data_IF_584809923191
#
_entry.id   IF_584809923191
#
_cell.length_a   1.000
_cell.length_b   1.000
_cell.length_c   1.000
_cell.angle_alpha   90.00
_cell.angle_beta   90.00
_cell.angle_gamma   90.00
#
_symmetry.space_group_name_H-M   'P 1'
#
loop_
_entity.id
_entity.type
_entity.pdbx_description
1 polymer ?
#
# COMPACT_ATOMS: atom_id res chain seq x y z
N UNK A 1 34.62 21.52 -14.54
CA UNK A 1 33.63 20.78 -15.78
C UNK A 1 32.68 19.89 -14.42
N UNK A 2 31.68 20.25 -14.81
CA UNK A 2 30.72 20.64 -13.40
C UNK A 2 30.28 19.32 -13.25
N UNK A 3 30.14 18.67 -12.43
CA UNK A 3 29.50 17.19 -12.33
C UNK A 3 28.17 17.51 -11.94
N UNK A 4 27.32 18.15 -12.70
CA UNK A 4 26.34 18.22 -12.63
C UNK A 4 25.07 17.16 -12.76
N UNK A 5 25.85 16.25 -11.86
CA UNK A 5 24.54 15.01 -11.65
C UNK A 5 23.64 15.59 -11.14
N UNK A 6 22.53 15.15 -12.09
CA UNK A 6 21.13 15.31 -11.18
C UNK A 6 20.69 14.56 -10.07
N UNK A 7 20.77 15.29 -9.18
CA UNK A 7 19.99 14.93 -7.87
C UNK A 7 18.64 14.66 -7.94
N UNK A 8 18.20 13.29 -7.81
CA UNK A 8 17.25 12.53 -8.04
C UNK A 8 16.07 13.39 -7.09
N UNK A 9 14.84 14.16 -8.18
CA UNK A 9 13.93 14.37 -7.57
C UNK A 9 13.16 14.08 -6.34
N UNK A 10 13.12 12.60 -6.10
CA UNK A 10 13.57 11.68 -5.07
C UNK A 10 13.83 12.27 -3.75
N UNK A 11 15.59 12.10 -4.16
CA UNK A 11 16.48 12.46 -2.77
C UNK A 11 16.13 13.98 -2.19
N UNK A 12 15.70 15.18 -3.44
CA UNK A 12 15.62 16.44 -3.17
C UNK A 12 14.33 16.45 -2.01
N UNK A 13 13.08 15.89 -2.51
CA UNK A 13 12.11 16.06 -1.73
C UNK A 13 12.40 15.17 -0.40
N UNK A 14 13.24 14.36 0.19
CA UNK A 14 13.39 13.12 0.73
C UNK A 14 12.94 13.56 2.10
N UNK A 15 13.85 14.66 2.64
CA UNK A 15 13.70 15.36 3.81
C UNK A 15 12.31 15.96 3.85
N UNK A 16 11.40 15.87 3.00
CA UNK A 16 10.22 16.57 2.98
C UNK A 16 8.87 15.41 3.40
N UNK A 17 8.97 14.44 2.58
CA UNK A 17 8.78 12.82 2.19
C UNK A 17 8.69 11.82 4.09
N UNK A 18 10.23 12.46 4.68
CA UNK A 18 10.35 11.97 5.96
C UNK A 18 9.37 12.52 6.69
N UNK A 19 9.33 13.69 6.74
CA UNK A 19 8.56 14.84 7.95
C UNK A 19 6.86 14.37 8.48
N UNK A 20 6.52 13.21 7.33
CA UNK A 20 4.95 12.74 7.62
C UNK A 20 5.24 11.55 8.50
N UNK A 21 4.48 11.19 9.47
CA UNK A 21 4.21 10.43 10.49
C UNK A 21 3.47 9.44 9.46
N UNK A 22 4.04 7.63 10.26
CA UNK A 22 3.55 6.85 9.70
C UNK A 22 2.18 6.58 9.74
N UNK A 23 1.40 7.66 10.23
CA UNK A 23 -0.17 7.59 10.74
C UNK A 23 -0.81 8.61 9.85
N UNK A 24 0.26 8.99 9.25
CA UNK A 24 -0.26 10.51 7.75
C UNK A 24 -0.20 9.41 6.43
N UNK A 25 0.71 8.32 6.46
CA UNK A 25 1.18 7.74 5.28
C UNK A 25 0.18 6.87 4.57
N UNK A 26 -0.55 7.02 3.52
CA UNK A 26 -2.16 6.49 3.40
C UNK A 26 -1.04 5.84 1.61
N UNK A 27 -1.59 3.98 1.64
CA UNK A 27 -1.30 3.49 0.38
C UNK A 27 -2.25 3.90 -0.90
N UNK A 28 -1.72 4.01 -1.93
CA UNK A 28 -2.44 4.35 -3.36
C UNK A 28 -3.27 3.32 -3.10
N UNK A 29 -4.98 4.00 -3.56
CA UNK A 29 -6.27 2.98 -2.77
C UNK A 29 -7.10 3.73 -3.86
N UNK A 30 -7.99 2.74 -4.55
CA UNK A 30 -9.12 3.08 -5.36
C UNK A 30 -8.54 3.44 -6.89
N UNK A 31 -7.91 3.83 -7.25
CA UNK A 31 -7.35 4.16 -8.45
C UNK A 31 -5.40 3.24 -9.02
N UNK A 32 -5.27 2.80 -9.28
CA UNK A 32 -4.19 2.35 -10.13
C UNK A 32 -2.72 3.53 -10.25
N UNK A 33 -1.81 3.54 -9.74
CA UNK A 33 -0.90 4.26 -9.43
C UNK A 33 -0.18 4.94 -10.53
N UNK A 34 -0.09 3.89 -11.69
CA UNK A 34 0.19 4.23 -13.25
C UNK A 34 -0.74 5.45 -13.72
N UNK A 35 -1.99 5.28 -13.68
CA UNK A 35 -2.85 6.09 -13.68
C UNK A 35 -2.80 7.30 -13.03
N UNK A 36 -2.76 7.34 -11.82
CA UNK A 36 -2.47 8.26 -11.03
C UNK A 36 -1.34 9.41 -11.25
N UNK A 37 0.11 8.57 -11.59
CA UNK A 37 0.74 9.69 -11.70
C UNK A 37 0.53 10.58 -13.23
N UNK A 38 -0.07 9.54 -14.10
CA UNK A 38 -0.49 9.77 -15.26
C UNK A 38 -1.08 11.04 -15.46
N UNK A 39 -2.12 11.07 -14.71
CA UNK A 39 -2.99 12.21 -14.21
C UNK A 39 -2.42 13.21 -13.70
N UNK A 40 -1.22 12.81 -12.30
CA UNK A 40 -0.90 13.86 -12.06
C UNK A 40 0.47 14.63 -12.98
N UNK A 41 1.05 14.06 -13.90
CA UNK A 41 1.44 14.58 -15.11
C UNK A 41 0.79 15.72 -16.03
N UNK A 42 -0.78 15.16 -16.29
CA UNK A 42 -1.51 15.87 -16.96
C UNK A 42 -1.49 17.32 -16.57
N UNK A 43 -1.91 17.16 -15.48
CA UNK A 43 -2.41 18.40 -14.35
C UNK A 43 -1.06 19.07 -13.69
N UNK A 44 0.00 18.48 -13.91
CA UNK A 44 1.25 19.36 -13.95
C UNK A 44 1.45 20.35 -15.52
N UNK A 45 1.74 19.77 -16.73
CA UNK A 45 1.44 20.56 -17.86
C UNK A 45 0.40 21.57 -17.47
N UNK A 46 -0.58 21.06 -17.25
CA UNK A 46 -1.78 22.16 -17.43
C UNK A 46 -2.07 23.57 -16.64
N UNK A 47 -1.16 23.28 -15.30
CA UNK A 47 -0.52 24.37 -13.74
C UNK A 47 0.84 25.31 -14.42
N UNK A 48 1.39 24.61 -15.53
CA UNK A 48 2.77 25.04 -15.90
C UNK A 48 2.58 26.23 -16.90
N UNK A 49 1.13 26.33 -17.25
CA UNK A 49 0.77 27.17 -18.14
C UNK A 49 0.31 29.13 -17.36
N UNK A 50 0.85 29.89 -17.48
CA UNK A 50 0.94 31.05 -17.52
C UNK A 50 -0.61 31.67 -17.11
N UNK A 51 -1.35 31.74 -17.99
CA UNK A 51 -3.24 31.67 -17.45
C UNK A 51 -3.28 31.35 -16.58
N UNK A 52 -3.22 29.51 -16.33
CA UNK A 52 -3.60 28.78 -14.98
C UNK A 52 -3.13 28.93 -13.83
N UNK A 53 -1.85 29.13 -13.69
CA UNK A 53 -0.99 29.46 -12.49
C UNK A 53 -1.59 30.97 -11.89
N UNK A 54 -1.44 31.31 -12.86
CA UNK A 54 -1.91 33.48 -11.90
C UNK A 54 -3.74 32.79 -11.40
N UNK A 55 -4.58 32.25 -12.41
CA UNK A 55 -5.96 31.76 -11.61
C UNK A 55 -6.04 31.19 -10.31
N UNK A 56 -4.47 29.98 -10.12
CA UNK A 56 -4.40 29.89 -9.09
C UNK A 56 -3.97 30.67 -7.86
N UNK A 57 -3.35 31.35 -8.14
CA UNK A 57 -2.48 32.29 -7.23
C UNK A 57 -3.68 33.58 -7.08
N UNK A 58 -4.04 33.64 -7.48
CA UNK A 58 -5.26 35.03 -6.97
C UNK A 58 -6.43 33.81 -6.38
N UNK A 59 -6.46 32.97 -6.37
CA UNK A 59 -7.58 32.02 -5.25
C UNK A 59 -6.57 31.71 -3.76
N UNK A 60 -5.21 32.09 -3.25
CA UNK A 60 -4.19 31.99 -2.57
C UNK A 60 -3.58 30.89 -2.61
N UNK A 61 -3.48 30.49 -3.85
CA UNK A 61 -2.24 29.41 -4.09
C UNK A 61 -0.75 29.77 -4.18
N UNK A 62 0.16 29.80 -2.76
CA UNK A 62 1.54 30.10 -2.88
C UNK A 62 2.28 29.73 -4.02
N UNK A 63 3.34 30.73 -4.46
CA UNK A 63 4.48 29.85 -5.63
C UNK A 63 5.09 29.13 -5.23
N UNK A 64 5.49 28.91 -3.89
CA UNK A 64 6.21 27.45 -3.48
C UNK A 64 5.30 26.60 -3.63
N UNK A 65 4.25 26.14 -3.64
CA UNK A 65 3.24 24.89 -3.61
C UNK A 65 3.18 24.84 -5.23
N UNK A 66 3.16 25.94 -6.15
CA UNK A 66 3.09 25.86 -7.65
C UNK A 66 4.42 25.03 -7.81
N UNK A 67 5.70 25.52 -7.31
CA UNK A 67 7.26 25.45 -7.78
C UNK A 67 7.62 23.98 -7.17
N UNK A 68 7.08 23.76 -5.96
CA UNK A 68 7.53 22.24 -5.59
C UNK A 68 6.60 21.01 -6.73
N UNK A 69 5.80 21.09 -7.16
CA UNK A 69 4.69 20.67 -8.04
C UNK A 69 5.39 19.45 -8.97
N UNK A 70 6.05 19.95 -9.71
CA UNK A 70 7.21 19.03 -10.79
C UNK A 70 7.85 18.43 -10.46
N UNK A 71 8.83 18.28 -9.07
CA UNK A 71 9.65 17.44 -8.36
C UNK A 71 8.58 16.57 -7.61
N UNK A 72 7.48 17.13 -7.18
CA UNK A 72 6.71 15.51 -6.50
C UNK A 72 6.13 15.49 -7.40
N UNK A 73 5.54 15.21 -8.78
CA UNK A 73 5.35 14.50 -9.77
C UNK A 73 6.92 13.43 -9.80
N UNK A 74 7.64 13.99 -10.04
CA UNK A 74 9.25 12.83 -10.57
C UNK A 74 9.59 12.45 -9.15
N UNK A 75 9.61 12.24 -8.34
CA UNK A 75 10.11 11.80 -6.98
C UNK A 75 9.05 10.66 -7.02
N UNK A 76 7.64 10.94 -7.06
CA UNK A 76 6.51 9.95 -6.55
C UNK A 76 6.56 9.12 -7.67
N UNK A 77 7.19 9.59 -9.36
CA UNK A 77 7.31 8.36 -10.45
C UNK A 77 8.85 7.62 -9.75
N UNK A 78 9.69 8.38 -9.32
CA UNK A 78 11.34 7.61 -9.14
C UNK A 78 10.75 6.99 -7.92
N UNK A 79 9.88 6.61 -7.18
CA UNK A 79 9.84 6.01 -6.11
C UNK A 79 8.51 5.38 -6.33
N UNK A 80 8.36 4.69 -7.30
CA UNK A 80 7.20 3.80 -7.93
C UNK A 80 8.03 3.17 -8.77
N UNK A 81 9.03 3.46 -9.20
CA UNK A 81 9.74 2.70 -9.88
C UNK A 81 10.36 1.67 -9.43
N UNK A 82 11.47 2.54 -7.67
CA UNK A 82 12.38 1.71 -7.40
C UNK A 82 11.53 0.92 -6.53
N UNK A 83 10.68 0.64 -6.02
CA UNK A 83 9.33 -0.11 -5.50
C UNK A 83 9.11 -0.96 -6.55
N UNK A 84 8.38 -0.53 -7.78
CA UNK A 84 8.72 -1.50 -8.91
C UNK A 84 9.80 -2.95 -8.89
N UNK A 85 10.73 -2.37 -8.67
CA UNK A 85 12.29 -3.33 -9.02
C UNK A 85 11.98 -3.79 -7.60
N UNK A 86 12.10 -3.31 -6.63
CA UNK A 86 11.91 -4.45 -5.11
C UNK A 86 11.06 -5.08 -4.93
N UNK A 87 9.98 -4.73 -5.69
CA UNK A 87 8.62 -5.92 -5.97
C UNK A 87 9.16 -6.98 -6.65
N UNK A 88 9.25 -6.81 -8.40
CA UNK A 88 10.05 -7.91 -9.29
C UNK A 88 10.89 -8.45 -8.60
N UNK A 89 12.10 -8.33 -7.83
CA UNK A 89 13.27 -9.38 -7.38
C UNK A 89 12.38 -10.59 -6.66
N UNK A 90 12.75 -11.53 -7.07
CA UNK A 90 12.30 -12.79 -6.47
C UNK A 90 13.65 -13.23 -6.04
N UNK A 91 13.44 -13.79 -4.67
CA UNK A 91 14.63 -14.54 -3.95
C UNK A 91 15.01 -15.36 -4.76
N UNK A 92 16.63 -15.76 -4.66
CA UNK A 92 17.38 -16.61 -5.16
C UNK A 92 16.95 -18.44 -4.96
N UNK A 93 17.03 -19.01 -5.60
CA UNK A 93 16.92 -20.74 -5.71
C UNK A 93 17.47 -21.12 -4.43
N UNK A 94 18.54 -20.58 -3.99
CA UNK A 94 19.63 -21.11 -2.76
C UNK A 94 18.83 -20.54 -1.69
N UNK A 95 18.35 -19.04 -1.96
CA UNK A 95 17.57 -18.36 -0.88
C UNK A 95 16.29 -19.49 -0.36
N UNK A 96 15.28 -19.58 -1.48
CA UNK A 96 14.47 -20.47 -0.95
C UNK A 96 14.27 -21.64 -0.48
N UNK A 97 15.73 -22.08 -0.97
CA UNK A 97 16.15 -23.75 -0.24
C UNK A 97 16.63 -23.29 1.12
N UNK A 98 17.36 -22.56 1.68
CA UNK A 98 17.99 -21.94 2.29
C UNK A 98 16.85 -21.75 3.76
N UNK A 99 15.71 -21.22 3.37
CA UNK A 99 14.46 -20.85 4.74
C UNK A 99 13.57 -22.32 4.40
N UNK A 100 13.38 -23.40 3.44
CA UNK A 100 13.09 -24.66 3.71
C UNK A 100 13.61 -25.45 4.41
N UNK A 101 15.06 -25.30 4.61
CA UNK A 101 15.99 -26.20 5.26
C UNK A 101 16.11 -25.72 6.61
N UNK A 102 16.37 -24.50 6.85
CA UNK A 102 16.04 -23.91 8.24
C UNK A 102 14.63 -23.59 8.92
N UNK A 103 13.77 -24.04 8.36
CA UNK A 103 12.50 -23.88 9.04
C UNK A 103 12.35 -25.36 9.24
N UNK A 104 13.30 -26.21 8.89
CA UNK A 104 12.70 -27.96 8.95
C UNK A 104 14.17 -28.30 9.91
N UNK A 105 14.85 -27.80 9.88
CA UNK A 105 16.11 -27.91 10.79
C UNK A 105 15.36 -27.52 12.68
N UNK A 106 15.05 -26.11 12.24
CA UNK A 106 14.64 -25.59 13.46
C UNK A 106 13.59 -26.13 14.37
N UNK A 107 12.64 -26.63 13.27
CA UNK A 107 11.63 -27.89 14.17
C UNK A 107 12.41 -28.87 14.92
N UNK A 108 13.29 -29.56 14.05
CA UNK A 108 14.04 -30.64 14.44
C UNK A 108 14.85 -30.21 16.31
N UNK A 109 15.43 -29.63 15.78
CA UNK A 109 16.22 -28.97 16.82
C UNK A 109 15.50 -28.46 18.15
N UNK A 110 14.59 -27.69 18.05
CA UNK A 110 13.50 -27.33 18.70
C UNK A 110 12.80 -28.38 19.59
N UNK A 111 12.72 -30.05 19.09
CA UNK A 111 12.57 -30.92 19.75
C UNK A 111 13.08 -31.41 20.51
N UNK A 112 14.61 -31.86 19.80
CA UNK A 112 15.49 -32.22 20.61
C UNK A 112 15.77 -31.44 21.54
N UNK A 113 16.21 -30.08 21.53
CA UNK A 113 16.45 -29.15 22.62
C UNK A 113 14.91 -29.48 24.37
N UNK A 114 13.75 -29.66 23.18
CA UNK A 114 12.88 -29.89 24.36
C UNK A 114 12.78 -30.81 24.94
N UNK A 115 13.09 -32.46 24.55
CA UNK A 115 13.51 -33.74 24.71
C UNK A 115 14.70 -33.50 26.01
N UNK A 116 15.73 -33.27 25.55
CA UNK A 116 17.15 -33.80 25.74
C UNK A 116 17.24 -32.28 27.34
N UNK A 117 16.69 -31.11 27.03
CA UNK A 117 17.08 -30.06 28.43
C UNK A 117 15.64 -29.71 28.70
N UNK A 118 14.82 -30.86 28.93
CA UNK A 118 13.26 -31.30 29.37
C UNK A 118 13.46 -31.16 31.19
N UNK A 119 14.17 -31.01 31.52
CA UNK A 119 14.54 -31.04 33.25
C UNK A 119 15.11 -30.13 33.97
N UNK A 120 15.18 -28.56 32.93
CA UNK A 120 16.07 -27.44 32.75
C UNK A 120 14.72 -26.64 33.09
N UNK A 121 14.13 -25.56 33.53
CA UNK A 121 12.97 -25.00 33.44
C UNK A 121 13.25 -24.10 32.94
N UNK A 122 14.45 -23.47 33.47
CA UNK A 122 14.83 -21.91 32.85
C UNK A 122 14.68 -22.19 31.23
N UNK A 123 15.53 -23.02 30.61
CA UNK A 123 15.72 -23.63 29.56
C UNK A 123 14.56 -23.58 28.51
N UNK A 124 13.53 -24.38 29.27
CA UNK A 124 12.20 -24.84 28.80
C UNK A 124 11.59 -23.38 29.05
N UNK A 125 11.67 -22.50 29.76
CA UNK A 125 11.14 -21.43 29.75
C UNK A 125 11.66 -20.67 28.00
N UNK A 126 12.84 -20.16 27.97
CA UNK A 126 13.61 -19.69 26.94
C UNK A 126 13.32 -20.12 25.17
N UNK A 127 13.09 -21.41 25.69
CA UNK A 127 12.58 -22.23 24.52
C UNK A 127 11.06 -21.81 23.74
N UNK A 128 10.37 -21.45 24.65
CA UNK A 128 8.88 -21.22 24.12
C UNK A 128 9.24 -19.90 23.32
N UNK A 129 10.32 -18.80 23.51
CA UNK A 129 10.43 -17.77 22.77
C UNK A 129 10.30 -18.15 21.10
N UNK A 130 11.14 -19.23 20.78
CA UNK A 130 11.21 -19.54 19.80
C UNK A 130 10.80 -20.18 18.94
N UNK A 131 9.94 -19.21 18.04
CA UNK A 131 8.48 -19.23 17.26
C UNK A 131 8.84 -19.79 15.65
N UNK A 132 7.88 -20.66 15.72
CA UNK A 132 7.65 -21.44 14.38
C UNK A 132 7.36 -20.61 13.33
N UNK A 133 6.58 -19.29 13.77
CA UNK A 133 6.23 -18.44 12.85
C UNK A 133 6.95 -17.14 13.28
N UNK A 134 7.54 -16.65 12.44
CA UNK A 134 8.47 -15.46 12.38
C UNK A 134 9.08 -15.03 10.67
N UNK A 135 9.81 -13.85 10.49
CA UNK A 135 10.24 -13.30 9.58
C UNK A 135 11.39 -14.06 9.32
N UNK A 136 12.04 -13.82 8.11
CA UNK A 136 13.25 -14.58 7.88
C UNK A 136 14.60 -13.91 8.95
N UNK A 137 14.49 -13.17 9.34
CA UNK A 137 15.37 -12.53 10.80
C UNK A 137 14.95 -12.91 11.69
N UNK A 138 13.78 -13.61 11.86
CA UNK A 138 13.45 -14.59 12.92
C UNK A 138 13.78 -15.84 13.26
N UNK A 139 13.80 -16.57 11.59
CA UNK A 139 14.30 -18.04 11.19
C UNK A 139 15.91 -18.23 11.57
N UNK A 140 16.20 -16.81 11.45
CA UNK A 140 17.95 -16.79 11.37
C UNK A 140 18.83 -16.59 12.88
N UNK A 141 17.52 -15.71 13.58
CA UNK A 141 17.64 -15.52 15.13
C UNK A 141 17.61 -16.97 16.01
N UNK A 142 16.44 -17.61 15.55
CA UNK A 142 15.97 -18.83 16.10
C UNK A 142 16.86 -19.85 15.90
N UNK A 143 17.62 -19.67 14.69
CA UNK A 143 19.30 -21.05 14.25
C UNK A 143 20.48 -20.88 14.88
N UNK A 144 20.72 -19.40 15.53
CA UNK A 144 21.28 -18.88 15.91
C UNK A 144 21.64 -19.48 17.26
N UNK A 145 20.30 -19.20 18.11
CA UNK A 145 19.78 -19.58 19.52
C UNK A 145 20.13 -21.20 19.69
N UNK A 146 19.23 -21.72 18.93
CA UNK A 146 18.82 -22.94 18.61
C UNK A 146 20.54 -23.72 18.59
N UNK A 147 21.27 -23.21 17.79
CA UNK A 147 22.68 -23.33 17.82
C UNK A 147 23.79 -23.45 18.89
N UNK A 148 23.58 -22.24 19.80
CA UNK A 148 24.93 -21.66 20.67
C UNK A 148 23.35 -22.33 22.17
N UNK A 149 22.66 -23.70 22.16
CA UNK A 149 21.87 -24.17 23.32
C UNK A 149 22.86 -25.65 22.99
N UNK A 150 22.70 -26.38 21.66
CA UNK A 150 23.31 -27.38 21.50
C UNK A 150 25.20 -26.89 21.90
N UNK A 151 25.72 -26.04 21.72
CA UNK A 151 27.03 -26.02 21.83
C UNK A 151 27.31 -25.73 23.47
N UNK A 152 25.95 -24.85 24.11
CA UNK A 152 26.26 -24.85 25.36
C UNK A 152 26.47 -26.02 26.61
N UNK A 153 25.15 -27.28 26.13
CA UNK A 153 24.60 -28.45 27.10
C UNK A 153 25.41 -29.70 25.87
N UNK A 154 26.23 -29.57 25.75
CA UNK A 154 26.52 -30.75 24.10
C UNK A 154 26.28 -32.13 25.08
N UNK A 155 26.47 -32.48 26.52
CA UNK A 155 26.47 -33.62 27.08
C UNK A 155 25.27 -33.82 27.49
N UNK A 156 24.14 -33.29 27.71
CA UNK A 156 22.67 -33.53 27.50
C UNK A 156 22.11 -34.17 26.13
N UNK A 157 23.04 -34.16 25.03
CA UNK A 157 22.86 -34.60 24.14
C UNK A 157 23.33 -35.99 23.65
N UNK A 158 24.58 -36.74 24.45
CA UNK A 158 25.36 -37.58 23.93
C UNK A 158 24.28 -38.98 24.22
N UNK A 159 23.23 -38.50 24.90
CA UNK A 159 22.37 -40.41 24.95
C UNK A 159 21.40 -40.50 23.74
N UNK A 160 21.26 -39.35 23.23
CA UNK A 160 20.25 -38.99 21.82
C UNK A 160 20.48 -39.98 20.68
N UNK A 161 20.95 -40.82 20.16
CA UNK A 161 21.05 -41.65 18.87
C UNK A 161 20.49 -41.00 18.07
N UNK A 162 19.43 -40.09 18.11
CA UNK A 162 18.53 -40.28 16.73
C UNK A 162 18.47 -38.61 16.46
N UNK A 163 19.63 -37.62 17.02
CA UNK A 163 19.85 -36.31 17.04
C UNK A 163 22.01 -35.93 17.06
N UNK A 164 22.21 -35.65 16.01
CA UNK A 164 23.16 -35.41 15.59
C UNK A 164 23.29 -33.74 15.88
N UNK A 165 23.92 -33.42 17.67
CA UNK A 165 24.02 -31.92 17.94
C UNK A 165 24.83 -31.05 17.18
N UNK A 166 25.76 -31.78 16.94
CA UNK A 166 27.29 -31.52 16.27
C UNK A 166 27.10 -31.09 14.77
N UNK A 167 25.95 -31.87 13.90
CA UNK A 167 26.15 -31.45 12.68
C UNK A 167 24.84 -30.68 12.68
N UNK A 168 24.16 -30.44 13.40
CA UNK A 168 23.13 -29.48 13.46
C UNK A 168 23.65 -28.13 13.73
N UNK A 169 24.11 -28.21 14.66
CA UNK A 169 25.49 -26.42 14.63
C UNK A 169 25.73 -26.21 13.88
N UNK A 170 26.48 -26.71 12.99
CA UNK A 170 27.26 -26.17 11.40
C UNK A 170 26.10 -25.76 10.94
N UNK A 171 25.35 -26.70 10.33
CA UNK A 171 24.29 -26.57 9.65
C UNK A 171 23.50 -25.46 9.60
N UNK A 172 22.85 -25.07 11.32
CA UNK A 172 22.21 -24.17 11.47
C UNK A 172 22.90 -22.92 11.45
N UNK A 173 24.24 -22.25 11.93
CA UNK A 173 24.96 -21.57 11.73
C UNK A 173 25.19 -21.32 10.19
N UNK A 174 25.40 -22.07 9.22
CA UNK A 174 25.49 -21.97 7.72
C UNK A 174 24.27 -21.28 7.15
N UNK A 175 23.45 -21.95 7.60
CA UNK A 175 21.70 -21.61 6.84
C UNK A 175 21.26 -19.87 7.46
N UNK A 176 21.72 -20.07 8.32
CA UNK A 176 21.64 -18.47 9.55
C UNK A 176 22.17 -17.34 8.53
N UNK A 177 23.44 -17.82 8.23
CA UNK A 177 24.79 -17.10 7.48
C UNK A 177 24.07 -16.24 6.01
N UNK A 178 23.84 -17.75 5.21
CA UNK A 178 23.34 -17.65 4.13
C UNK A 178 21.79 -16.49 4.37
N UNK A 179 21.23 -16.76 5.01
CA UNK A 179 19.85 -16.06 5.42
C UNK A 179 20.01 -14.52 5.70
N UNK A 180 21.10 -14.53 6.57
CA UNK A 180 21.87 -12.90 6.86
C UNK A 180 22.64 -12.14 5.57
N UNK A 181 23.15 -13.42 5.12
CA UNK A 181 24.27 -12.78 3.71
C UNK A 181 23.60 -12.06 2.62
N UNK A 182 22.82 -13.07 2.18
CA UNK A 182 21.31 -12.64 0.86
C UNK A 182 20.73 -11.34 1.55
N UNK A 183 20.10 -11.16 2.98
CA UNK A 183 19.43 -10.55 3.33
C UNK A 183 20.44 -9.25 3.43
N UNK A 184 21.65 -8.94 3.33
CA UNK A 184 22.69 -8.18 3.53
C UNK A 184 23.08 -7.32 2.70
N UNK A 185 23.26 -8.23 1.21
CA UNK A 185 23.07 -7.85 -0.74
C UNK A 185 22.02 -7.38 -0.69
N UNK A 186 20.79 -7.45 -0.38
CA UNK A 186 19.49 -6.91 -0.08
C UNK A 186 19.47 -5.78 0.68
N UNK A 187 20.58 -5.87 1.70
CA UNK A 187 20.79 -4.26 2.76
C UNK A 187 21.80 -3.22 2.03
N UNK A 188 22.49 -3.70 0.88
CA UNK A 188 23.32 -2.62 0.06
C UNK A 188 22.66 -1.93 -1.03
N UNK A 189 21.02 -2.43 -0.97
CA UNK A 189 19.78 -1.73 -1.21
C UNK A 189 18.87 -0.98 -0.48
N UNK A 190 17.72 -0.13 -1.25
CA UNK A 190 16.38 0.18 -0.23
C UNK A 190 15.62 -1.34 -0.74
N UNK A 191 15.86 -1.66 0.56
CA UNK A 191 14.71 -3.04 1.20
C UNK A 191 13.44 -2.94 0.76
N UNK A 192 12.84 -4.15 0.67
CA UNK A 192 11.41 -3.43 -0.64
C UNK A 192 10.32 -3.07 0.87
N UNK A 193 10.54 -3.30 2.26
CA UNK A 193 9.82 -2.26 2.85
C UNK A 193 10.14 -0.94 2.85
N UNK A 194 11.17 -0.15 3.11
CA UNK A 194 11.74 1.34 2.35
C UNK A 194 11.43 1.46 1.49
N UNK A 195 11.36 0.92 0.37
CA UNK A 195 10.98 1.39 -0.96
C UNK A 195 9.28 1.31 -1.16
N UNK A 196 8.12 0.32 -0.64
CA UNK A 196 7.25 0.92 -0.28
C UNK A 196 6.99 1.89 0.91
N UNK A 197 7.85 2.18 1.51
CA UNK A 197 7.10 3.37 2.85
C UNK A 197 7.42 4.43 1.78
N UNK A 198 8.57 4.76 1.31
CA UNK A 198 8.61 5.70 0.65
C UNK A 198 7.91 6.40 -0.78
N UNK A 199 7.50 4.88 -1.55
CA UNK A 199 6.56 5.22 -2.54
C UNK A 199 5.17 5.79 -1.68
N UNK A 200 4.65 5.19 -0.67
CA UNK A 200 2.98 5.18 0.02
C UNK A 200 3.53 7.07 0.15
N UNK A 201 4.62 7.63 0.91
CA UNK A 201 4.86 8.80 1.22
C UNK A 201 4.77 9.60 -0.11
N UNK A 202 5.21 9.52 -0.77
CA UNK A 202 5.86 9.90 -2.21
C UNK A 202 4.03 10.31 -2.72
N UNK A 203 2.86 9.17 -2.64
CA UNK A 203 2.26 9.19 -2.99
C UNK A 203 0.89 10.33 -2.40
N UNK A 204 1.18 10.20 -1.20
CA UNK A 204 0.78 11.04 -0.14
C UNK A 204 0.62 12.16 -0.27
N UNK A 205 1.69 12.77 0.07
CA UNK A 205 2.45 14.11 -0.39
C UNK A 205 1.78 14.76 -2.00
N UNK A 206 1.80 14.06 -3.11
CA UNK A 206 1.52 14.36 -4.29
C UNK A 206 0.00 14.23 -4.35
N UNK A 207 -0.76 13.33 -3.56
CA UNK A 207 -1.88 13.31 -3.88
C UNK A 207 -2.85 14.44 -3.22
N UNK A 208 -2.02 14.72 -1.45
CA UNK A 208 -2.79 16.09 -1.14
C UNK A 208 -2.67 17.75 -1.81
N UNK A 209 -1.46 17.46 -2.17
CA UNK A 209 -0.83 18.58 -2.96
C UNK A 209 -1.94 18.91 -4.28
N UNK A 210 -2.14 17.59 -4.99
CA UNK A 210 -2.87 17.37 -6.19
C UNK A 210 -4.29 18.16 -5.87
N UNK A 211 -4.72 17.21 -4.73
CA UNK A 211 -6.23 17.46 -4.04
C UNK A 211 -6.69 18.95 -3.69
N UNK A 212 -5.42 19.74 -3.00
CA UNK A 212 -6.17 21.38 -3.21
C UNK A 212 -5.81 21.73 -4.22
N UNK A 213 -4.87 21.32 -4.76
CA UNK A 213 -4.94 22.82 -6.20
C UNK A 213 -6.24 22.15 -7.40
N UNK A 214 -6.92 21.18 -7.25
CA UNK A 214 -8.27 21.00 -7.99
C UNK A 214 -9.03 21.63 -6.96
N UNK A 215 -9.41 21.86 -5.87
CA UNK A 215 -10.62 22.55 -5.48
C UNK A 215 -10.00 24.03 -5.62
N UNK A 216 -9.15 24.04 -5.51
CA UNK A 216 -8.25 26.28 -5.89
C UNK A 216 -8.54 26.21 -7.48
N UNK A 217 -8.42 25.38 -8.21
CA UNK A 217 -8.93 25.62 -9.44
C UNK A 217 -10.76 25.66 -10.04
N UNK A 218 -10.80 24.14 -9.45
CA UNK A 218 -12.50 24.39 -9.30
C UNK A 218 -13.24 25.65 -8.97
N UNK A 219 -12.52 26.28 -7.98
CA UNK A 219 -12.94 27.95 -7.53
C UNK A 219 -12.62 28.84 -8.27
N UNK A 220 -11.28 28.99 -8.30
CA UNK A 220 -10.78 29.76 -9.35
C UNK A 220 -11.36 29.75 -10.85
N UNK A 221 -11.51 28.79 -11.56
CA UNK A 221 -12.35 28.79 -12.67
C UNK A 221 -14.15 28.29 -13.23
N UNK A 222 -14.68 28.61 -11.68
CA UNK A 222 -15.82 28.68 -11.74
C UNK A 222 -16.88 28.98 -12.47
N UNK A 223 -16.67 30.17 -12.96
CA UNK A 223 -17.32 30.97 -13.91
C UNK A 223 -16.88 30.07 -15.33
N UNK A 224 -16.28 29.52 -15.77
CA UNK A 224 -15.81 28.82 -16.56
C UNK A 224 -15.79 27.19 -16.82
N UNK A 225 -16.79 26.70 -17.11
CA UNK A 225 -17.24 25.47 -16.64
C UNK A 225 -16.22 24.35 -17.30
N UNK A 226 -15.64 24.74 -18.63
CA UNK A 226 -15.26 23.69 -19.34
C UNK A 226 -13.51 23.90 -18.79
N UNK A 227 -12.88 24.86 -18.38
CA UNK A 227 -11.78 24.74 -17.71
C UNK A 227 -11.89 24.22 -16.05
N UNK A 228 -12.79 24.34 -14.95
CA UNK A 228 -12.77 23.88 -13.96
C UNK A 228 -13.49 22.26 -14.24
N UNK A 229 -14.01 21.55 -15.28
CA UNK A 229 -13.96 20.28 -15.66
C UNK A 229 -12.29 19.72 -15.72
N UNK A 230 -11.85 20.66 -16.03
CA UNK A 230 -9.86 20.29 -15.82
C UNK A 230 -9.49 19.87 -14.72
N UNK A 231 -9.89 20.57 -13.73
CA UNK A 231 -9.10 20.18 -12.15
C UNK A 231 -9.83 19.02 -12.01
N UNK A 232 -10.76 18.38 -12.38
CA UNK A 232 -11.15 16.69 -12.08
C UNK A 232 -10.73 15.41 -12.28
N UNK A 233 -10.08 14.45 -11.64
CA UNK A 233 -10.19 13.58 -12.21
C UNK A 233 -10.90 13.04 -13.45
N UNK A 234 -9.95 12.19 -14.51
CA UNK A 234 -10.84 11.90 -15.46
C UNK A 234 -10.97 10.20 -15.22
N UNK A 235 -10.28 9.74 -14.43
CA UNK A 235 -10.41 8.40 -14.15
C UNK A 235 -11.62 7.92 -13.14
N UNK A 236 -11.93 8.94 -12.28
CA UNK A 236 -13.10 8.82 -11.39
C UNK A 236 -14.03 9.26 -12.05
N UNK A 237 -14.52 10.27 -13.36
CA UNK A 237 -15.32 10.88 -13.61
C UNK A 237 -15.79 9.41 -15.23
N UNK A 238 -14.76 8.91 -15.82
CA UNK A 238 -14.79 7.73 -16.61
C UNK A 238 -15.61 6.54 -15.36
N UNK A 239 -15.70 6.15 -14.14
CA UNK A 239 -16.01 5.08 -13.48
C UNK A 239 -16.87 5.23 -13.09
N UNK A 240 -17.36 6.84 -12.52
CA UNK A 240 -18.73 7.04 -12.27
C UNK A 240 -20.02 7.21 -13.52
N UNK A 241 -19.46 7.43 -14.64
CA UNK A 241 -20.23 7.27 -15.84
C UNK A 241 -20.36 5.69 -16.18
N UNK A 242 -19.19 4.56 -15.75
CA UNK A 242 -19.47 3.38 -16.71
C UNK A 242 -20.64 2.88 -14.85
N UNK A 243 -20.23 3.17 -13.56
CA UNK A 243 -21.42 2.91 -12.88
C UNK A 243 -22.76 3.40 -13.12
N UNK A 244 -23.09 4.69 -13.90
CA UNK A 244 -24.26 5.52 -13.92
C UNK A 244 -24.98 4.82 -15.32
N UNK A 245 -23.96 4.40 -16.45
CA UNK A 245 -24.75 3.36 -17.29
C UNK A 245 -25.17 2.13 -16.93
N UNK A 246 -24.29 1.32 -15.96
CA UNK A 246 -24.33 -0.03 -15.38
C UNK A 246 -25.74 0.14 -14.75
N UNK A 247 -26.32 0.88 -13.60
CA UNK A 247 -27.30 0.95 -13.07
C UNK A 247 -28.23 2.00 -13.00
N UNK A 248 -29.24 2.35 -14.14
CA UNK A 248 -30.20 3.10 -14.46
C UNK A 248 -31.29 3.08 -13.69
N UNK A 249 -31.19 3.88 -12.63
CA UNK A 249 -31.93 4.07 -11.35
C UNK A 249 -33.28 5.41 -12.41
N UNK A 250 -34.40 4.95 -13.05
CA UNK A 250 -35.12 5.12 -13.37
C UNK A 250 -35.63 6.80 -13.22
N UNK A 251 -35.82 7.67 -14.63
CA UNK A 251 -36.11 8.94 -14.24
C UNK A 251 -36.80 9.62 -13.67
N UNK A 252 -36.88 9.83 -12.36
CA UNK A 252 -37.74 10.44 -11.25
C UNK A 252 -38.91 11.29 -12.23
N UNK A 253 -40.39 10.77 -12.11
CA UNK A 253 -41.22 11.14 -12.84
C UNK A 253 -41.95 12.67 -13.09
N UNK A 254 -42.18 13.18 -13.76
CA UNK A 254 -42.60 14.27 -13.58
C UNK A 254 -43.87 14.61 -13.37
N UNK A 255 -43.57 15.09 -11.98
CA UNK A 255 -44.95 15.12 -10.91
C UNK A 255 -46.06 15.21 -11.38
N UNK A 256 -46.94 14.62 -11.98
CA UNK A 256 -48.27 15.10 -12.50
C UNK A 256 -48.89 15.62 -11.35
N UNK A 257 -49.49 16.95 -11.66
CA UNK A 257 -50.30 17.76 -10.94
C UNK A 257 -51.68 17.62 -11.79
N UNK A 258 -52.17 16.46 -10.61
CA UNK A 258 -53.68 16.20 -10.68
C UNK A 258 -54.55 17.15 -10.19
N UNK A 259 -55.14 17.87 -10.90
CA UNK A 259 -55.89 19.10 -11.21
C UNK A 259 -57.18 18.63 -10.76
N UNK A 260 -57.32 18.98 -9.04
CA UNK A 260 -58.58 18.73 -8.11
C UNK A 260 -59.64 19.00 -8.26
N UNK A 261 -60.20 19.28 -9.83
CA UNK A 261 -61.24 19.73 -10.79
C UNK A 261 -62.79 19.21 -10.92
N UNK A 262 -62.38 17.83 -11.73
CA UNK A 262 -62.90 17.37 -12.57
C UNK A 262 -63.42 15.86 -11.81
N UNK A 263 -64.09 16.00 -10.69
CA UNK A 263 -64.35 14.90 -10.07
C UNK A 263 -65.61 15.53 -9.48
N UNK A 264 -66.73 15.98 -10.05
CA UNK A 264 -68.35 15.64 -9.98
C UNK A 264 -68.85 15.64 -11.90
N UNK A 265 -70.00 14.41 -11.53
CA UNK A 265 -71.09 14.12 -12.04
C UNK A 265 -71.16 12.54 -13.02
N UNK A 266 -72.16 12.09 -13.24
CA UNK A 266 -71.94 10.70 -13.77
C UNK A 266 -71.94 9.60 -12.97
N UNK A 267 -72.74 8.69 -11.73
CA UNK A 267 -73.96 8.36 -12.73
C UNK A 267 -74.66 7.47 -11.87
N UNK A 268 -76.08 7.93 -12.21
CA UNK A 268 -77.39 6.88 -11.37
C UNK A 268 -78.18 6.97 -13.05
N UNK A 269 -79.07 6.11 -12.72
CA UNK A 269 -79.20 4.91 -11.98
C UNK A 269 -79.74 3.67 -13.24
N UNK A 270 -80.04 2.34 -13.00
CA UNK A 270 -80.55 1.21 -13.26
C UNK A 270 -81.67 0.34 -12.08
N UNK A 271 -82.52 -0.50 -12.58
CA UNK A 271 -83.69 -0.57 -11.73
C UNK A 271 -83.58 -2.60 -11.69
N UNK A 272 -84.18 -2.67 -10.63
CA UNK A 272 -84.62 -3.62 -10.00
C UNK A 272 -85.83 -4.00 -9.44
N UNK A 273 -87.03 -4.17 -9.84
CA UNK A 273 -88.12 -4.18 -8.71
C UNK A 273 -88.53 -6.06 -9.50
N UNK A 274 -89.04 -6.63 -7.74
CA UNK A 274 -89.97 -6.16 -7.12
C UNK A 274 -90.20 -7.58 -7.02
N UNK A 275 -90.82 -7.50 -5.55
CA UNK A 275 -91.76 -8.09 -4.50
C UNK A 275 -91.37 -9.86 -4.91
N UNK A 276 -92.54 -10.77 -3.79
CA UNK A 276 -93.41 -10.45 -2.72
C UNK A 276 -93.17 -12.09 -2.64
N UNK A 277 -93.67 -11.99 -0.88
CA UNK A 277 -95.05 -11.32 -0.14
C UNK A 277 -94.53 -10.07 1.27
#
# INVERSE_FOLDING_TARGET
MEDDMLTPDLDLLTPTLQKLSSAEVRPPSGMPISTFLAEAETFNSLIARTDVSDGLKKVGTSDERLAILPTAVQAARQAQSVWAQQRGRRNSEVFNEAIKRGEALRTQALKACKWNLRHDAEIQANLKFIRQTGSIATLAQDLHDLARLLEMYPLAFESDQTFDSSSVVIEARQIASTLMDEKSEYHHGISQHSAKDMRDRAFTYLNELLSEFRKAGEYAFRDNPEMAKRFTSRYWRSQNHRVAISNPELPAEPGILVNLAELQNTSEPAQHSSSTV
#
